data_IF_647197056270
#
_entry.id   IF_647197056270
#
_cell.length_a   1.000
_cell.length_b   1.000
_cell.length_c   1.000
_cell.angle_alpha   90.00
_cell.angle_beta   90.00
_cell.angle_gamma   90.00
#
_symmetry.space_group_name_H-M   'P 1'
#
loop_
_entity.id
_entity.type
_entity.pdbx_description
1 polymer ?
#
# COMPACT_ATOMS: atom_id res chain seq x y z
N UNK A 1 -13.58 16.42 42.94
CA UNK A 1 -12.47 16.37 42.24
C UNK A 1 -12.94 16.73 40.91
N UNK A 2 -12.88 18.22 40.43
CA UNK A 2 -13.16 17.93 38.99
C UNK A 2 -11.98 17.76 37.84
N UNK A 3 -12.81 16.20 37.11
CA UNK A 3 -11.50 16.35 36.57
C UNK A 3 -11.19 17.52 35.16
N UNK A 4 -10.15 18.50 35.14
CA UNK A 4 -10.66 20.01 34.11
C UNK A 4 -9.69 18.49 32.73
N UNK A 5 -10.95 18.28 31.63
CA UNK A 5 -10.93 18.00 30.41
C UNK A 5 -10.24 18.85 29.92
N UNK A 6 -9.25 18.80 29.38
CA UNK A 6 -8.23 19.71 28.66
C UNK A 6 -8.59 19.44 27.13
N UNK A 7 -9.25 20.07 26.60
CA UNK A 7 -10.24 19.36 25.59
C UNK A 7 -9.06 19.70 24.06
N UNK A 8 -7.99 20.26 23.94
CA UNK A 8 -7.06 19.96 22.56
C UNK A 8 -5.53 19.52 22.97
N UNK A 9 -5.44 18.40 22.66
CA UNK A 9 -4.32 17.59 22.67
C UNK A 9 -3.25 18.31 21.99
N UNK A 10 -1.85 18.89 22.31
CA UNK A 10 -1.28 19.92 21.39
C UNK A 10 -0.55 19.16 20.30
N UNK A 11 -0.61 20.22 19.01
CA UNK A 11 -0.02 18.73 18.06
C UNK A 11 1.27 19.41 18.22
N UNK A 12 1.80 18.02 17.74
CA UNK A 12 3.17 18.40 17.60
C UNK A 12 3.63 18.11 16.68
N UNK A 13 4.19 19.27 15.90
CA UNK A 13 5.18 19.36 14.70
C UNK A 13 6.31 18.98 14.69
N UNK A 14 6.67 18.08 14.19
CA UNK A 14 8.44 17.65 14.10
C UNK A 14 8.59 17.89 12.71
N UNK A 15 9.11 19.23 11.87
CA UNK A 15 9.52 19.54 10.82
C UNK A 15 10.85 19.15 10.02
N UNK A 16 11.75 18.50 10.83
CA UNK A 16 13.09 17.75 9.95
C UNK A 16 12.86 16.61 10.48
N UNK A 17 11.42 15.72 10.68
CA UNK A 17 11.23 13.97 10.83
C UNK A 17 11.24 13.60 9.23
N UNK A 18 12.20 12.81 8.47
CA UNK A 18 12.40 12.36 7.56
C UNK A 18 11.73 10.97 7.11
N UNK A 19 11.78 10.69 7.94
CA UNK A 19 11.60 8.75 8.27
C UNK A 19 10.85 8.28 9.49
N UNK A 20 9.24 8.14 9.55
CA UNK A 20 8.71 7.50 10.72
C UNK A 20 8.64 6.18 10.26
N UNK A 21 9.15 5.25 11.29
CA UNK A 21 8.63 3.63 11.02
C UNK A 21 8.56 3.48 12.52
N UNK A 22 7.20 2.75 12.80
CA UNK A 22 6.64 2.11 13.57
C UNK A 22 6.89 0.79 13.58
N UNK A 23 7.62 -0.10 14.64
CA UNK A 23 7.73 -1.77 15.06
C UNK A 23 6.65 -2.61 14.88
N UNK A 24 6.70 -3.46 15.03
CA UNK A 24 5.45 -4.94 14.78
C UNK A 24 4.80 -4.99 16.23
N UNK A 25 5.69 -3.99 17.51
CA UNK A 25 5.69 -4.39 18.82
C UNK A 25 5.30 -3.35 19.76
N UNK A 26 4.74 -2.66 19.04
CA UNK A 26 4.87 -1.17 20.04
C UNK A 26 2.43 -1.11 20.35
N UNK A 27 2.42 -1.82 21.44
CA UNK A 27 1.18 -1.44 22.51
C UNK A 27 0.84 0.15 22.23
N UNK A 28 2.07 0.72 21.63
CA UNK A 28 1.51 2.40 21.79
C UNK A 28 0.14 2.59 20.89
N UNK A 29 -0.83 3.57 22.09
CA UNK A 29 -1.90 3.94 21.62
C UNK A 29 -1.74 4.79 20.02
N UNK A 30 -2.33 4.29 19.09
CA UNK A 30 -1.98 4.23 17.55
C UNK A 30 -2.80 5.46 17.15
N UNK A 31 -3.49 6.05 18.39
CA UNK A 31 -3.75 7.69 17.62
C UNK A 31 -2.41 8.89 17.46
N UNK A 32 -1.46 8.52 17.68
CA UNK A 32 -0.05 9.29 17.64
C UNK A 32 -0.53 9.98 16.79
N UNK A 33 -0.77 9.51 15.16
CA UNK A 33 -1.08 10.04 13.98
C UNK A 33 -1.73 10.89 14.35
N UNK A 34 -2.69 11.18 15.04
CA UNK A 34 -3.90 12.39 15.48
C UNK A 34 -2.99 13.63 15.59
N UNK A 35 -2.07 13.43 16.50
CA UNK A 35 -1.29 14.97 16.91
C UNK A 35 0.36 15.02 16.15
N UNK A 36 0.43 14.07 15.19
CA UNK A 36 1.71 14.45 14.97
C UNK A 36 1.34 15.17 13.36
N UNK A 37 2.71 16.64 13.28
CA UNK A 37 2.53 17.13 11.70
C UNK A 37 4.03 17.04 11.22
N UNK A 38 4.11 16.23 10.09
CA UNK A 38 5.39 16.00 9.47
C UNK A 38 5.88 16.25 8.16
N UNK A 39 5.92 17.50 8.00
CA UNK A 39 6.10 18.41 7.10
C UNK A 39 7.37 17.98 5.64
N UNK A 40 8.32 17.17 6.26
CA UNK A 40 9.54 16.62 5.75
C UNK A 40 9.65 14.89 5.56
N UNK A 41 8.13 14.51 6.13
CA UNK A 41 8.20 12.89 6.16
C UNK A 41 8.38 12.64 4.31
N UNK A 42 9.32 11.76 4.14
CA UNK A 42 9.40 11.40 3.23
C UNK A 42 9.26 9.28 3.09
N UNK A 43 9.46 9.27 4.33
CA UNK A 43 9.22 7.44 4.46
C UNK A 43 8.37 7.33 5.78
N UNK A 44 7.36 7.00 5.28
CA UNK A 44 6.16 6.15 6.56
C UNK A 44 6.02 4.71 6.51
N UNK A 45 6.28 3.91 7.84
CA UNK A 45 5.48 2.50 7.71
C UNK A 45 4.93 2.85 8.64
N UNK A 46 3.74 1.89 8.47
CA UNK A 46 2.76 2.16 9.97
C UNK A 46 2.51 0.22 9.78
N UNK A 47 2.22 0.00 11.00
CA UNK A 47 1.30 -1.38 11.30
C UNK A 47 0.17 -0.86 11.47
N UNK A 48 -1.07 -1.64 10.50
CA UNK A 48 -2.40 -1.26 10.47
C UNK A 48 -3.19 -1.89 11.41
N UNK A 49 -2.62 -1.17 12.87
CA UNK A 49 -3.52 -2.52 14.21
C UNK A 49 -4.64 -1.37 14.02
N UNK A 50 -4.70 -0.14 14.33
CA UNK A 50 -5.87 0.30 14.50
C UNK A 50 -5.94 1.88 14.19
N UNK A 51 -5.05 2.09 13.40
CA UNK A 51 -5.08 3.28 12.09
C UNK A 51 -6.13 3.07 11.05
N UNK A 52 -7.45 4.02 11.12
CA UNK A 52 -8.52 4.01 10.26
C UNK A 52 -7.36 4.79 8.71
N UNK A 53 -8.93 4.94 7.60
CA UNK A 53 -8.44 5.35 6.80
C UNK A 53 -8.23 6.85 6.60
N UNK A 54 -9.19 6.93 7.90
CA UNK A 54 -9.83 8.69 7.46
C UNK A 54 -8.32 9.34 8.42
N UNK A 55 -7.97 8.77 9.33
CA UNK A 55 -6.46 8.88 10.26
C UNK A 55 -5.41 8.93 9.52
N UNK A 56 -5.07 7.90 8.42
CA UNK A 56 -3.96 7.93 7.64
C UNK A 56 -4.52 9.31 6.62
N UNK A 57 -5.49 9.25 6.24
CA UNK A 57 -5.66 10.55 5.10
C UNK A 57 -5.63 11.67 5.89
N UNK A 58 -6.12 12.10 6.93
CA UNK A 58 -6.16 13.28 7.86
C UNK A 58 -4.31 13.90 8.20
N UNK A 59 -3.89 12.79 8.35
CA UNK A 59 -1.82 12.73 8.72
C UNK A 59 -1.34 13.29 7.53
N UNK A 60 -1.82 12.52 6.38
CA UNK A 60 -1.13 12.97 5.07
C UNK A 60 -1.29 14.26 4.59
N UNK A 61 -2.89 14.65 4.67
CA UNK A 61 -3.39 16.17 4.55
C UNK A 61 -2.59 17.32 4.93
N UNK A 62 -2.72 16.97 6.58
CA UNK A 62 -1.74 18.12 7.62
C UNK A 62 -0.72 18.00 7.21
N UNK A 63 0.21 16.96 7.40
CA UNK A 63 1.63 17.03 6.82
C UNK A 63 1.81 17.80 5.66
N UNK A 64 0.94 17.58 4.60
CA UNK A 64 1.83 18.08 2.88
C UNK A 64 2.64 17.43 2.92
N UNK A 65 3.07 16.27 3.38
CA UNK A 65 4.42 15.49 3.30
C UNK A 65 5.20 15.10 1.81
N UNK A 66 6.06 15.47 1.66
CA UNK A 66 6.80 15.00 0.18
C UNK A 66 7.08 13.43 0.38
N UNK A 67 5.92 12.78 0.43
CA UNK A 67 6.18 10.90 1.02
C UNK A 67 6.48 10.12 -0.28
N UNK A 68 7.52 9.86 -0.20
CA UNK A 68 8.26 9.06 -1.34
C UNK A 68 7.76 7.78 -1.07
N UNK A 69 8.02 6.97 -0.19
CA UNK A 69 7.91 5.78 0.58
C UNK A 69 7.23 5.22 1.72
N UNK A 70 5.70 4.86 1.44
CA UNK A 70 4.67 4.22 2.24
C UNK A 70 4.72 3.12 2.14
N UNK A 71 4.57 2.32 3.63
CA UNK A 71 4.79 0.97 3.87
C UNK A 71 3.63 0.59 4.46
N UNK A 72 2.99 -0.47 4.84
CA UNK A 72 1.65 -0.56 5.43
C UNK A 72 1.34 -2.01 6.13
N UNK A 73 1.35 -2.58 6.98
CA UNK A 73 1.29 -3.78 7.41
C UNK A 73 -0.05 -3.84 8.28
N UNK A 74 -0.77 -4.66 7.71
CA UNK A 74 -2.61 -5.19 8.21
C UNK A 74 -1.54 -6.41 9.15
N UNK A 75 -2.61 -6.54 10.19
CA UNK A 75 -2.23 -7.73 11.43
C UNK A 75 -3.56 -8.50 10.70
N UNK A 76 -3.27 -9.88 11.14
CA UNK A 76 -4.32 -10.71 10.49
C UNK A 76 -5.86 -11.09 11.69
N UNK A 77 -5.89 -10.01 12.75
CA UNK A 77 -7.12 -9.97 13.06
C UNK A 77 -7.65 -8.74 13.30
N UNK A 78 -7.73 -8.07 12.80
CA UNK A 78 -8.75 -7.10 12.33
C UNK A 78 -9.40 -6.87 10.88
N UNK A 79 -10.29 -7.34 11.27
CA UNK A 79 -11.92 -7.48 10.16
C UNK A 79 -12.38 -6.04 10.09
N UNK A 80 -12.08 -5.59 10.95
CA UNK A 80 -13.09 -3.94 10.94
C UNK A 80 -12.50 -2.96 10.01
N UNK A 81 -11.39 -3.18 9.09
CA UNK A 81 -11.20 -2.56 8.87
C UNK A 81 -11.73 -2.30 6.94
N UNK A 82 -13.46 -2.49 7.28
CA UNK A 82 -14.27 -2.10 6.28
C UNK A 82 -13.60 -0.87 5.41
N UNK A 83 -13.62 0.12 5.80
CA UNK A 83 -13.77 1.64 5.15
C UNK A 83 -12.29 2.34 5.71
N UNK A 84 -11.16 1.54 4.86
CA UNK A 84 -9.92 1.83 4.54
C UNK A 84 -9.60 2.13 3.33
N UNK A 85 -10.07 3.70 3.29
CA UNK A 85 -10.25 4.45 1.75
C UNK A 85 -8.92 4.78 1.31
N UNK A 86 -8.16 3.86 1.02
CA UNK A 86 -6.44 3.72 0.62
C UNK A 86 -6.70 4.65 -0.90
N UNK A 87 -7.33 4.40 -1.60
CA UNK A 87 -7.61 5.29 -2.77
C UNK A 87 -7.34 6.91 -2.50
N UNK A 88 -8.11 7.35 -1.54
CA UNK A 88 -8.38 8.68 -1.63
C UNK A 88 -6.65 8.79 -0.75
N UNK A 89 -6.52 8.41 -0.28
CA UNK A 89 -5.02 8.51 0.64
C UNK A 89 -4.11 8.69 -0.10
N UNK A 90 -3.76 7.92 -1.61
CA UNK A 90 -2.98 7.57 -2.14
C UNK A 90 -3.01 8.56 -3.06
N UNK A 91 -3.94 9.56 -3.73
CA UNK A 91 -4.57 10.47 -4.31
C UNK A 91 -3.46 11.30 -3.69
N UNK A 92 -3.57 11.64 -2.57
CA UNK A 92 -2.91 12.66 -2.08
C UNK A 92 -1.52 12.42 -1.66
N UNK A 93 -0.79 11.82 -2.31
CA UNK A 93 0.40 11.81 -2.54
C UNK A 93 0.94 11.60 -3.98
N UNK A 94 0.86 12.67 -5.06
CA UNK A 94 1.49 12.05 -6.21
C UNK A 94 2.70 11.89 -6.14
N UNK A 95 3.37 12.16 -5.62
CA UNK A 95 5.33 12.23 -5.43
C UNK A 95 5.46 10.95 -4.56
N UNK A 96 4.33 9.86 -4.58
CA UNK A 96 4.98 8.13 -4.06
C UNK A 96 5.60 7.88 -5.15
N UNK A 97 6.53 6.89 -5.17
CA UNK A 97 8.02 6.15 -5.94
C UNK A 97 7.50 4.86 -5.46
N UNK A 98 7.51 5.16 -4.40
CA UNK A 98 7.74 3.08 -3.39
C UNK A 98 6.45 3.31 -2.68
N UNK A 99 5.71 1.99 -3.00
CA UNK A 99 4.19 1.30 -2.37
C UNK A 99 4.34 -0.43 -1.80
N UNK A 100 4.33 -0.27 -0.72
CA UNK A 100 4.50 -1.79 0.11
C UNK A 100 3.40 -1.90 0.97
N UNK A 101 3.18 -2.98 0.74
CA UNK A 101 1.58 -3.65 1.36
C UNK A 101 1.98 -5.29 2.36
N UNK A 102 1.48 -5.18 3.26
CA UNK A 102 1.92 -6.55 3.63
C UNK A 102 0.34 -7.00 4.63
N UNK A 103 0.56 -8.46 4.12
CA UNK A 103 -0.86 -9.05 4.24
C UNK A 103 -2.06 -8.14 4.12
N UNK A 104 -2.26 -7.56 3.19
CA UNK A 104 -3.63 -6.45 2.20
C UNK A 104 -4.89 -7.52 2.15
N UNK A 105 -6.13 -6.83 2.57
CA UNK A 105 -7.24 -8.10 1.81
C UNK A 105 -6.80 -8.40 0.57
N UNK A 106 -7.55 -9.26 -0.07
CA UNK A 106 -7.99 -9.27 -1.60
C UNK A 106 -8.25 -7.87 -2.39
N UNK A 107 -9.78 -7.61 -1.87
CA UNK A 107 -10.38 -6.78 -2.15
C UNK A 107 -9.85 -5.32 -2.15
N UNK A 108 -8.69 -4.59 -1.06
CA UNK A 108 -7.76 -3.19 -1.47
C UNK A 108 -7.29 -3.71 -2.19
N UNK A 109 -5.95 -4.79 -2.86
CA UNK A 109 -5.39 -5.17 -3.76
C UNK A 109 -5.82 -4.70 -5.04
N UNK A 110 -7.50 -5.46 -5.00
CA UNK A 110 -7.82 -5.23 -6.90
C UNK A 110 -8.09 -3.94 -6.85
N UNK A 111 -8.71 -2.96 -5.87
CA UNK A 111 -9.37 -1.51 -6.04
C UNK A 111 -7.93 -0.93 -6.31
N UNK A 112 -6.92 -1.38 -5.54
CA UNK A 112 -5.45 -0.42 -5.72
C UNK A 112 -5.50 -0.62 -7.18
N UNK A 113 -5.42 -2.05 -8.01
CA UNK A 113 -5.34 -2.34 -9.71
C UNK A 113 -6.20 -1.72 -10.61
N UNK A 114 -7.16 -1.88 -10.13
CA UNK A 114 -8.58 -0.93 -10.83
C UNK A 114 -8.38 0.24 -10.83
N UNK A 115 -8.13 1.23 -10.09
CA UNK A 115 -7.49 2.63 -9.68
C UNK A 115 -6.14 2.47 -10.56
N UNK A 116 -4.80 2.00 -10.52
CA UNK A 116 -3.75 1.49 -11.15
C UNK A 116 -4.31 1.97 -12.49
N UNK A 117 -5.58 0.83 -13.35
CA UNK A 117 -5.66 0.80 -15.28
C UNK A 117 -5.93 1.71 -15.10
N UNK A 118 -7.19 2.44 -14.74
CA UNK A 118 -8.02 3.35 -14.95
C UNK A 118 -7.55 5.05 -14.78
N UNK A 119 -6.79 4.97 -14.28
CA UNK A 119 -6.11 6.51 -14.29
C UNK A 119 -4.77 7.06 -14.78
N UNK A 120 -4.45 6.81 -15.41
CA UNK A 120 -2.86 7.55 -15.49
C UNK A 120 -1.89 8.44 -14.60
N UNK A 121 -2.83 9.28 -14.24
CA UNK A 121 -2.39 10.36 -12.97
C UNK A 121 -2.29 10.22 -11.72
N UNK A 122 -3.29 8.69 -11.74
CA UNK A 122 -3.18 8.05 -10.03
C UNK A 122 -1.30 7.97 -9.55
N UNK A 123 -1.14 7.91 -8.80
CA UNK A 123 0.45 7.60 -8.63
C UNK A 123 1.23 7.71 -9.71
N UNK A 124 1.42 9.04 -10.43
CA UNK A 124 2.25 8.96 -11.62
C UNK A 124 3.78 8.68 -11.32
N UNK A 125 4.45 8.58 -10.51
CA UNK A 125 6.09 8.52 -10.31
C UNK A 125 5.90 7.10 -9.73
N UNK A 126 4.88 6.28 -9.23
CA UNK A 126 5.14 4.95 -8.24
C UNK A 126 6.25 4.13 -9.44
N UNK A 127 7.03 3.60 -9.14
CA UNK A 127 7.69 2.80 -9.96
C UNK A 127 8.21 1.43 -8.99
N UNK A 128 7.71 0.92 -7.95
CA UNK A 128 8.09 0.17 -6.56
C UNK A 128 7.07 -0.55 -6.30
N UNK A 129 6.31 -1.24 -6.29
CA UNK A 129 5.19 -1.58 -5.95
C UNK A 129 5.68 -3.42 -5.04
N UNK A 130 5.34 -3.33 -3.83
CA UNK A 130 5.67 -4.81 -3.11
C UNK A 130 4.00 -4.88 -2.51
N UNK A 131 3.63 -6.26 -3.24
CA UNK A 131 1.86 -7.06 -1.97
C UNK A 131 2.56 -8.03 -1.82
N UNK A 132 2.74 -8.42 -0.46
CA UNK A 132 2.36 -9.52 -0.18
C UNK A 132 1.01 -9.67 0.86
N UNK A 133 0.54 -10.88 -0.36
CA UNK A 133 -0.97 -11.36 0.25
C UNK A 133 -1.45 -12.44 1.33
N UNK A 134 -0.63 -12.67 2.41
CA UNK A 134 -0.40 -13.74 3.55
C UNK A 134 -1.88 -14.23 3.74
N UNK A 135 -2.20 -15.21 3.05
CA UNK A 135 -3.15 -16.12 2.85
C UNK A 135 -3.51 -16.11 4.48
N UNK A 136 -4.45 -15.95 5.08
CA UNK A 136 -5.15 -16.40 6.44
C UNK A 136 -5.75 -17.45 6.47
N UNK A 137 -5.60 -18.32 7.42
CA UNK A 137 -5.51 -20.04 7.41
C UNK A 137 -6.83 -20.51 7.27
N UNK A 138 -8.15 -19.58 7.09
CA UNK A 138 -9.64 -19.39 7.87
C UNK A 138 -10.48 -19.12 6.13
N UNK A 139 -9.93 -19.15 5.17
CA UNK A 139 -10.37 -18.47 3.90
C UNK A 139 -9.05 -18.33 2.74
N UNK A 140 -8.61 -19.47 1.98
CA UNK A 140 -7.57 -18.84 0.68
C UNK A 140 -7.97 -17.26 0.16
N UNK A 141 -7.08 -16.54 -0.05
CA UNK A 141 -7.80 -15.29 -0.74
C UNK A 141 -8.30 -15.65 -2.03
N UNK A 142 -9.20 -15.65 -2.61
CA UNK A 142 -10.03 -16.28 -3.58
C UNK A 142 -9.52 -15.07 -4.15
N UNK A 143 -7.95 -14.98 -5.17
CA UNK A 143 -8.21 -14.45 -6.41
C UNK A 143 -8.34 -14.73 -7.67
N UNK A 144 -9.47 -14.06 -7.99
CA UNK A 144 -10.53 -13.98 -8.93
C UNK A 144 -9.01 -13.77 -10.54
N UNK A 145 -9.89 -14.05 -11.40
CA UNK A 145 -9.33 -14.32 -12.57
C UNK A 145 -9.48 -12.56 -13.29
N UNK A 146 -10.02 -12.29 -12.91
CA UNK A 146 -10.36 -10.61 -12.99
C UNK A 146 -8.95 -9.84 -11.76
N UNK A 147 -8.94 -9.83 -11.29
CA UNK A 147 -7.66 -9.52 -10.96
C UNK A 147 -6.47 -9.61 -11.23
N UNK A 148 -6.01 -10.66 -11.84
CA UNK A 148 -5.13 -10.91 -12.59
C UNK A 148 -5.15 -10.17 -14.01
N UNK A 149 -6.18 -9.95 -14.19
CA UNK A 149 -6.56 -9.02 -15.74
C UNK A 149 -6.26 -7.65 -15.30
N UNK A 150 -6.80 -7.11 -14.13
CA UNK A 150 -6.59 -5.95 -14.09
C UNK A 150 -5.21 -5.62 -13.48
N UNK A 151 -4.61 -6.52 -13.21
CA UNK A 151 -3.09 -6.03 -12.78
C UNK A 151 -2.32 -5.53 -14.15
N UNK A 152 -2.55 -6.98 -15.34
CA UNK A 152 -2.34 -6.47 -16.67
C UNK A 152 -2.72 -5.27 -17.31
N UNK A 153 -3.41 -4.96 -16.70
CA UNK A 153 -4.27 -3.56 -17.37
C UNK A 153 -3.24 -1.93 -16.41
N UNK A 154 -3.33 -2.33 -15.46
CA UNK A 154 -2.35 -1.48 -14.87
C UNK A 154 -1.03 -1.37 -15.00
N UNK A 155 -0.69 -2.49 -15.86
CA UNK A 155 1.34 -2.39 -15.88
C UNK A 155 1.22 -2.23 -17.26
N UNK A 156 0.22 -2.43 -18.14
CA UNK A 156 0.55 -1.83 -19.71
C UNK A 156 0.35 -0.48 -19.73
N UNK A 157 -0.27 0.10 -18.78
CA UNK A 157 -0.36 1.62 -18.69
C UNK A 157 0.61 2.76 -18.10
N UNK A 158 1.60 1.78 -17.76
CA UNK A 158 2.46 2.50 -16.45
C UNK A 158 3.50 1.62 -16.31
N UNK A 159 4.58 2.64 -16.35
CA UNK A 159 6.17 2.24 -15.92
C UNK A 159 6.42 1.23 -14.97
N UNK A 160 6.28 0.50 -14.43
CA UNK A 160 6.77 0.04 -12.94
C UNK A 160 8.30 -1.03 -12.79
N UNK A 161 9.31 -0.26 -12.65
CA UNK A 161 10.16 -1.12 -12.46
C UNK A 161 10.44 -2.27 -11.84
N UNK A 162 9.91 -2.23 -10.66
CA UNK A 162 9.68 -3.65 -9.68
C UNK A 162 8.12 -3.50 -9.11
N UNK A 163 7.73 -4.70 -9.49
CA UNK A 163 6.45 -5.26 -8.83
C UNK A 163 6.81 -6.75 -8.33
N UNK A 164 6.31 -6.76 -6.89
CA UNK A 164 6.79 -8.10 -6.14
C UNK A 164 5.13 -8.29 -5.97
N UNK A 165 4.67 -9.41 -5.81
CA UNK A 165 3.62 -9.92 -5.45
C UNK A 165 3.48 -11.58 -4.64
N UNK A 166 4.03 -11.67 -3.65
CA UNK A 166 3.41 -13.02 -2.87
C UNK A 166 2.39 -13.33 -2.21
N UNK A 167 2.46 -14.62 -1.88
CA UNK A 167 1.53 -15.64 -1.28
C UNK A 167 -0.09 -15.41 -1.71
N UNK A 168 0.40 -15.70 -3.19
CA UNK A 168 -0.78 -15.99 -3.83
C UNK A 168 -1.10 -17.19 -4.11
N UNK A 169 -2.21 -17.50 -4.07
CA UNK A 169 -2.73 -19.17 -3.95
C UNK A 169 -3.01 -19.69 -4.69
N UNK A 170 -3.36 -18.91 -6.07
CA UNK A 170 -3.79 -19.38 -8.18
C UNK A 170 -2.74 -18.51 -8.50
N UNK A 171 -2.34 -19.53 -9.47
CA UNK A 171 -1.87 -19.12 -10.72
C UNK A 171 -2.38 -18.29 -11.97
N UNK A 172 -1.91 -17.26 -12.53
CA UNK A 172 -2.36 -16.21 -13.14
C UNK A 172 -2.83 -17.71 -14.87
N UNK A 173 -4.10 -16.97 -15.05
CA UNK A 173 -4.31 -17.47 -16.46
C UNK A 173 -3.20 -17.33 -17.86
N UNK A 174 -3.44 -18.76 -18.23
CA UNK A 174 -1.90 -18.65 -19.65
C UNK A 174 -2.32 -17.26 -20.66
N UNK A 175 -3.50 -16.46 -20.52
CA UNK A 175 -3.15 -15.52 -21.49
C UNK A 175 -3.18 -14.45 -20.82
N UNK A 176 -3.26 -14.56 -19.12
CA UNK A 176 -2.71 -13.33 -18.46
C UNK A 176 -0.98 -13.55 -18.60
N UNK A 177 -1.08 -14.54 -18.26
CA UNK A 177 0.67 -15.11 -18.62
C UNK A 177 1.70 -14.79 -19.54
N UNK A 178 1.06 -14.87 -20.32
CA UNK A 178 1.68 -14.23 -22.09
C UNK A 178 2.05 -12.59 -22.06
N UNK A 179 0.74 -12.52 -21.47
CA UNK A 179 0.79 -10.50 -21.35
C UNK A 179 1.81 -10.28 -20.12
N UNK A 180 2.29 -11.10 -19.34
CA UNK A 180 2.83 -10.64 -17.94
C UNK A 180 4.47 -11.24 -18.79
N UNK A 181 4.96 -11.69 -19.61
CA UNK A 181 6.03 -12.37 -20.21
C UNK A 181 6.61 -11.14 -21.77
N UNK A 182 5.61 -10.40 -22.14
CA UNK A 182 5.64 -9.34 -23.01
C UNK A 182 5.73 -8.23 -22.55
N UNK A 183 5.19 -8.07 -20.78
CA UNK A 183 5.19 -6.61 -20.22
C UNK A 183 7.11 -6.36 -19.82
N UNK A 184 7.34 -7.87 -19.29
CA UNK A 184 8.99 -7.89 -18.85
C UNK A 184 9.85 -7.79 -19.95
N UNK A 185 9.29 -8.65 -21.14
CA UNK A 185 10.61 -8.58 -22.37
C UNK A 185 10.59 -7.31 -22.67
N UNK A 186 9.90 -6.25 -22.34
CA UNK A 186 9.70 -4.95 -22.40
C UNK A 186 10.74 -4.04 -21.62
N UNK A 187 10.68 -4.96 -20.12
CA UNK A 187 12.32 -4.05 -19.20
C UNK A 187 11.63 -3.90 -18.10
N UNK A 188 10.09 -4.67 -17.89
CA UNK A 188 9.16 -4.40 -16.42
C UNK A 188 10.27 -5.47 -15.48
N UNK A 189 10.45 -5.69 -14.18
CA UNK A 189 10.91 -6.30 -13.06
C UNK A 189 9.51 -6.94 -12.68
N UNK A 190 9.37 -7.68 -12.45
CA UNK A 190 7.83 -8.75 -12.40
C UNK A 190 8.62 -9.72 -11.40
N UNK A 191 7.54 -10.05 -10.57
CA UNK A 191 7.76 -11.08 -9.06
C UNK A 191 6.26 -11.77 -8.96
N UNK A 192 6.26 -12.78 -8.93
CA UNK A 192 5.07 -13.72 -8.19
C UNK A 192 5.40 -14.12 -7.27
N UNK A 193 4.86 -15.20 -6.58
CA UNK A 193 5.60 -15.98 -5.30
C UNK A 193 5.33 -17.34 -5.32
N UNK A 194 4.48 -18.33 -6.52
CA UNK A 194 4.11 -19.13 -7.09
C UNK A 194 5.21 -19.80 -8.14
N UNK A 195 5.65 -18.97 -9.11
CA UNK A 195 6.85 -19.15 -9.70
C UNK A 195 7.92 -17.73 -9.64
N UNK A 196 8.82 -17.97 -9.16
CA UNK A 196 10.14 -16.82 -9.39
C UNK A 196 10.12 -16.48 -10.84
N UNK A 197 9.31 -15.89 -11.40
CA UNK A 197 9.33 -15.44 -12.56
C UNK A 197 10.83 -14.38 -12.37
N UNK A 198 12.10 -14.96 -12.63
CA UNK A 198 13.05 -14.48 -12.63
C UNK A 198 13.55 -14.29 -14.51
N UNK A 199 12.45 -13.44 -14.96
CA UNK A 199 12.63 -13.05 -16.28
C UNK A 199 13.58 -11.99 -16.28
N UNK A 200 15.63 -12.70 -16.13
CA UNK A 200 16.54 -11.97 -16.37
C UNK A 200 16.51 -11.65 -17.54
N UNK A 201 16.20 -10.30 -17.47
CA UNK A 201 16.53 -9.81 -19.02
C UNK A 201 17.79 -10.15 -19.70
N UNK A 202 17.95 -10.75 -20.41
CA UNK A 202 19.41 -11.34 -21.02
C UNK A 202 20.20 -9.98 -21.70
#
# INVERSE_FOLDING_TARGET
MEVVDNPNPQMLVVPTLRRLIFGETTNTDDYILHYLTLPALQTLSLPMRYISGEELVACVQRSAAPLRDLALRWQSHNISLLHLNLHDCLRLIPTLTRFRMWRPRSDVVTELFIALAESSSFLPNLHDLTINILDTAHSPADISDSFWRDLVRALSNRHIDRLYIASVNKSPPQDVLDSLRELVAAGANIHTGTEQFNFVAA
#
